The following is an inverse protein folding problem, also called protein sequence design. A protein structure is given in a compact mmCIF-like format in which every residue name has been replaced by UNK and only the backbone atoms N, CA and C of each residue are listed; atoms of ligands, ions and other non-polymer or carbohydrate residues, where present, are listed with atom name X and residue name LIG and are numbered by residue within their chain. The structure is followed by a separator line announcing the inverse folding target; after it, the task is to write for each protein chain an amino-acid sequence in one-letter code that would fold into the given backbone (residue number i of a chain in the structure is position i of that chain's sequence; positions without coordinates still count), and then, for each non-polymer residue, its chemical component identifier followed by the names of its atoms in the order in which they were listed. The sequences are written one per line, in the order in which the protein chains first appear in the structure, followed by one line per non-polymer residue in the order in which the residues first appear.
data_IF_271808012918
#
_entry.id   IF_271808012918
#
_cell.length_a   1.000
_cell.length_b   1.000
_cell.length_c   1.000
_cell.angle_alpha   90.00
_cell.angle_beta   90.00
_cell.angle_gamma   90.00
#
_symmetry.space_group_name_H-M   'P 1'
#
loop_
_entity.id
_entity.type
_entity.pdbx_description
1 polymer ?
#
# COMPACT_ATOMS: atom_id res chain seq x y z
N UNK A 1 -0.24 11.57 -13.76
CA UNK A 1 -0.90 10.77 -12.36
C UNK A 1 -1.08 9.25 -13.33
N UNK A 2 -2.18 10.20 -14.38
CA UNK A 2 -1.97 8.90 -15.78
C UNK A 2 -0.46 8.25 -16.38
N UNK A 3 0.51 8.40 -16.59
CA UNK A 3 1.59 7.64 -16.57
C UNK A 3 1.73 7.03 -15.44
N UNK A 4 1.99 7.26 -15.00
CA UNK A 4 2.41 6.66 -13.27
C UNK A 4 1.51 5.18 -12.92
N UNK A 5 -0.60 5.55 -13.12
CA UNK A 5 -0.84 4.69 -12.95
C UNK A 5 -1.06 3.65 -13.87
N UNK A 6 -0.73 3.73 -15.28
CA UNK A 6 -0.33 3.04 -16.27
C UNK A 6 1.06 2.05 -16.61
N UNK A 7 2.22 2.59 -15.29
CA UNK A 7 2.93 1.70 -15.08
C UNK A 7 3.11 1.08 -14.11
N UNK A 8 2.27 1.42 -13.19
CA UNK A 8 1.68 0.42 -12.06
C UNK A 8 1.07 -0.52 -11.82
N UNK A 9 -0.24 -0.38 -13.27
CA UNK A 9 -0.56 -1.83 -13.68
C UNK A 9 0.03 -2.75 -14.24
N UNK A 10 1.58 -1.95 -15.24
CA UNK A 10 2.46 -3.05 -15.93
C UNK A 10 3.33 -3.89 -14.73
N UNK A 11 3.55 -2.82 -13.89
CA UNK A 11 4.29 -4.20 -12.44
C UNK A 11 2.99 -4.93 -11.90
N UNK A 12 1.85 -4.35 -11.72
CA UNK A 12 0.35 -5.22 -11.51
C UNK A 12 0.71 -7.04 -12.35
N UNK A 13 0.66 -6.66 -13.87
CA UNK A 13 0.57 -7.75 -14.49
C UNK A 13 1.63 -8.69 -14.31
N UNK A 14 2.95 -8.32 -14.10
CA UNK A 14 4.46 -8.85 -13.64
C UNK A 14 4.58 -9.63 -12.43
N UNK A 15 3.59 -8.91 -11.22
CA UNK A 15 3.43 -9.51 -9.98
C UNK A 15 2.61 -10.70 -10.24
N UNK A 16 1.45 -10.66 -10.42
CA UNK A 16 0.51 -11.39 -10.89
C UNK A 16 0.59 -12.89 -11.67
N UNK A 17 1.88 -12.40 -12.44
CA UNK A 17 2.19 -13.26 -13.53
C UNK A 17 3.47 -14.54 -13.08
N UNK A 18 3.67 -14.12 -11.95
CA UNK A 18 4.82 -14.42 -11.18
C UNK A 18 4.68 -15.61 -10.18
N UNK A 19 3.10 -14.54 -9.72
CA UNK A 19 2.49 -15.42 -8.50
C UNK A 19 2.21 -16.63 -8.58
N UNK A 20 1.43 -16.42 -10.72
CA UNK A 20 0.42 -17.71 -10.46
C UNK A 20 1.51 -18.85 -11.07
N UNK A 21 2.90 -18.36 -12.19
CA UNK A 21 3.88 -19.21 -12.34
C UNK A 21 4.28 -19.87 -11.53
N UNK A 22 4.74 -19.35 -9.93
CA UNK A 22 5.35 -19.90 -9.17
C UNK A 22 4.36 -20.70 -7.95
N UNK A 23 3.45 -20.84 -8.00
CA UNK A 23 2.36 -21.74 -7.49
C UNK A 23 2.35 -22.86 -8.30
N UNK A 24 1.66 -22.41 -9.59
CA UNK A 24 1.37 -23.51 -10.57
C UNK A 24 2.87 -24.71 -10.90
N UNK A 25 3.99 -24.50 -10.72
CA UNK A 25 4.98 -25.14 -10.69
C UNK A 25 5.46 -25.93 -9.20
N UNK A 26 4.78 -24.99 -8.31
CA UNK A 26 5.62 -25.85 -7.29
C UNK A 26 4.17 -27.12 -6.39
N UNK A 27 3.18 -26.74 -6.71
CA UNK A 27 1.64 -27.44 -6.16
C UNK A 27 0.86 -27.31 -7.62
N UNK A 28 1.16 -28.77 -8.18
CA UNK A 28 0.62 -29.19 -9.25
C UNK A 28 -0.51 -29.79 -8.53
N UNK A 29 -2.04 -29.50 -9.36
CA UNK A 29 -2.94 -30.69 -8.97
C UNK A 29 -3.87 -29.73 -7.83
N UNK A 30 -3.30 -28.47 -6.91
CA UNK A 30 -4.13 -28.24 -6.18
C UNK A 30 -5.97 -27.72 -6.67
N UNK A 31 -6.49 -28.24 -6.08
CA UNK A 31 -7.94 -27.31 -6.10
C UNK A 31 -8.27 -25.91 -5.67
N UNK A 32 -8.88 -24.91 -6.91
CA UNK A 32 -9.03 -23.90 -6.43
C UNK A 32 -10.00 -23.52 -5.67
N UNK A 33 -9.89 -23.31 -4.48
CA UNK A 33 -9.87 -22.81 -2.88
C UNK A 33 -9.68 -20.82 -2.83
N UNK A 34 -10.77 -20.19 -2.48
CA UNK A 34 -10.74 -19.07 -2.17
C UNK A 34 -9.34 -18.93 -1.72
N UNK A 35 -9.15 -19.19 -0.68
CA UNK A 35 -7.37 -19.29 0.08
C UNK A 35 -6.34 -19.22 -0.86
N UNK A 36 -6.50 -19.86 -1.69
CA UNK A 36 -5.55 -19.78 -2.67
C UNK A 36 -5.07 -18.20 -3.17
N UNK A 37 -6.14 -17.71 -3.66
CA UNK A 37 -5.93 -16.51 -4.24
C UNK A 37 -5.20 -15.59 -3.45
N UNK A 38 -5.44 -15.97 -2.12
CA UNK A 38 -4.64 -14.74 -0.74
C UNK A 38 -3.34 -15.04 -0.85
N UNK A 39 -3.08 -16.58 -0.77
CA UNK A 39 -1.44 -17.10 -0.87
C UNK A 39 -0.50 -16.72 -2.04
N UNK A 40 -1.08 -16.63 -3.37
CA UNK A 40 -0.46 -16.60 -4.87
C UNK A 40 -0.11 -15.22 -4.47
N UNK A 41 -1.79 -14.23 -4.15
CA UNK A 41 -0.95 -12.37 -4.05
C UNK A 41 0.07 -12.45 -3.33
N UNK A 42 -0.14 -12.59 -2.04
CA UNK A 42 0.58 -12.90 -1.00
C UNK A 42 2.35 -13.38 -1.36
N UNK A 43 2.68 -14.27 -2.02
CA UNK A 43 3.75 -14.83 -2.43
C UNK A 43 4.78 -14.26 -3.76
N UNK A 44 3.78 -13.21 -4.44
CA UNK A 44 3.90 -12.14 -5.64
C UNK A 44 4.70 -11.10 -4.71
N UNK A 45 3.48 -10.71 -3.93
CA UNK A 45 3.52 -9.35 -3.07
C UNK A 45 5.29 -9.63 -2.37
N UNK A 46 5.09 -10.13 -1.49
CA UNK A 46 6.34 -10.26 -0.44
C UNK A 46 7.73 -10.53 -1.59
N UNK A 47 7.88 -11.18 -2.55
CA UNK A 47 9.03 -11.42 -3.48
C UNK A 47 9.40 -10.15 -4.29
N UNK A 48 8.21 -9.40 -4.60
CA UNK A 48 8.82 -8.16 -5.13
C UNK A 48 8.90 -6.97 -4.14
N UNK A 49 9.19 -7.17 -2.97
CA UNK A 49 9.43 -6.42 -1.48
C UNK A 49 10.40 -7.22 -1.03
N UNK A 50 11.32 -7.84 -1.59
CA UNK A 50 12.77 -8.38 -1.29
C UNK A 50 12.45 -10.07 -0.34
N UNK A 51 11.66 -10.14 -0.02
CA UNK A 51 11.10 -11.72 1.07
C UNK A 51 10.72 -12.93 0.46
N UNK A 52 11.78 -13.67 -0.72
CA UNK A 52 11.48 -14.75 -1.26
C UNK A 52 10.76 -16.03 -0.46
N UNK A 53 10.90 -15.90 1.06
CA UNK A 53 10.75 -17.46 1.77
C UNK A 53 11.15 -18.71 1.28
N UNK A 54 12.64 -18.34 1.06
CA UNK A 54 13.69 -19.62 0.58
C UNK A 54 13.17 -21.09 1.54
N UNK A 55 12.99 -20.34 2.45
CA UNK A 55 13.25 -21.65 3.81
C UNK A 55 12.21 -22.66 3.51
N UNK A 56 10.96 -22.19 2.84
CA UNK A 56 9.79 -22.97 2.60
C UNK A 56 10.38 -23.70 1.65
N UNK A 57 11.20 -23.10 0.91
CA UNK A 57 11.51 -24.03 -0.76
C UNK A 57 12.12 -25.11 -0.75
N UNK A 58 13.64 -24.79 0.38
CA UNK A 58 14.68 -25.54 0.55
C UNK A 58 14.45 -26.68 1.53
N UNK A 59 14.01 -26.46 2.67
CA UNK A 59 13.77 -27.07 3.41
C UNK A 59 12.76 -28.74 3.94
N UNK A 60 12.97 -29.66 3.54
CA UNK A 60 11.83 -30.67 3.20
C UNK A 60 11.18 -31.26 4.83
N UNK A 61 12.01 -30.36 6.00
CA UNK A 61 11.90 -30.89 7.06
C UNK A 61 10.67 -30.36 8.23
N UNK A 62 9.99 -29.75 7.63
CA UNK A 62 8.46 -28.79 8.50
C UNK A 62 7.99 -30.34 8.29
N UNK A 63 7.87 -31.46 9.24
CA UNK A 63 7.81 -32.56 8.60
C UNK A 63 5.77 -33.18 8.71
N UNK A 64 5.30 -32.28 8.42
CA UNK A 64 4.21 -32.11 8.37
C UNK A 64 3.23 -31.96 7.01
N UNK A 65 4.25 -32.13 5.83
CA UNK A 65 4.00 -31.92 4.42
C UNK A 65 3.69 -33.13 4.21
N UNK A 66 2.43 -33.94 2.85
CA UNK A 66 1.63 -34.82 2.07
C UNK A 66 2.00 -34.78 0.39
N UNK A 67 3.04 -35.58 0.19
CA UNK A 67 2.86 -35.41 -1.24
C UNK A 67 1.74 -35.89 -2.02
N UNK A 68 0.37 -36.49 -1.08
CA UNK A 68 -1.03 -37.12 -1.57
C UNK A 68 -1.51 -36.47 -1.27
N UNK A 69 -2.41 -36.07 -2.45
CA UNK A 69 -4.16 -35.31 -2.61
C UNK A 69 -4.59 -35.75 -1.42
N UNK A 70 -5.06 -35.82 0.16
CA UNK A 70 -5.96 -36.23 0.30
C UNK A 70 -6.95 -35.59 0.23
N UNK A 71 -8.28 -35.93 -0.28
CA UNK A 71 -9.26 -35.06 -0.36
C UNK A 71 -10.29 -35.23 0.81
N UNK A 72 -9.82 -36.12 1.80
CA UNK A 72 -10.46 -36.45 2.93
C UNK A 72 -9.55 -35.60 4.38
N UNK A 73 -8.99 -34.93 4.54
CA UNK A 73 -8.22 -34.50 5.54
C UNK A 73 -8.96 -33.27 6.15
N UNK A 74 -9.58 -32.85 7.06
CA UNK A 74 -10.48 -31.92 7.68
C UNK A 74 -9.35 -31.03 8.26
N UNK A 75 -7.75 -31.04 8.27
CA UNK A 75 -7.18 -29.97 8.24
C UNK A 75 -6.13 -29.52 7.08
N UNK A 76 -6.02 -28.32 7.13
CA UNK A 76 -5.31 -27.93 6.09
C UNK A 76 -3.77 -28.39 6.35
N UNK A 77 -4.02 -29.04 5.48
CA UNK A 77 -2.11 -29.48 5.21
C UNK A 77 -1.51 -29.15 3.95
N UNK A 78 -0.16 -28.53 4.43
CA UNK A 78 0.76 -27.77 3.84
C UNK A 78 0.76 -28.77 2.64
N UNK A 79 0.98 -28.81 1.23
CA UNK A 79 1.22 -29.53 -0.07
C UNK A 79 2.69 -29.18 -0.21
N UNK A 80 3.57 -30.32 -0.24
CA UNK A 80 4.93 -30.25 -0.22
C UNK A 80 5.30 -29.99 -1.95
N UNK A 81 6.25 -29.37 -1.78
CA UNK A 81 7.06 -28.47 -2.95
C UNK A 81 6.89 -29.55 -3.74
N UNK A 82 7.08 -29.49 -5.66
CA UNK A 82 7.76 -30.56 -6.44
C UNK A 82 9.28 -30.69 -6.30
N UNK A 83 9.45 -31.52 -7.06
CA UNK A 83 11.61 -31.73 -7.10
C UNK A 83 11.91 -31.01 -7.64
N UNK A 84 10.90 -30.81 -8.81
CA UNK A 84 11.82 -30.17 -10.06
C UNK A 84 11.44 -28.89 -10.15
N UNK A 85 9.72 -28.23 -9.46
CA UNK A 85 10.13 -26.90 -8.89
C UNK A 85 11.06 -25.92 -8.08
N UNK A 86 11.61 -26.65 -7.13
CA UNK A 86 12.82 -26.48 -6.31
C UNK A 86 13.51 -25.79 -6.89
N UNK A 87 14.13 -26.81 -8.50
CA UNK A 87 15.46 -26.07 -9.12
C UNK A 87 14.97 -25.22 -9.59
N UNK A 88 13.93 -24.95 -10.49
CA UNK A 88 12.96 -24.00 -11.45
C UNK A 88 12.76 -22.47 -10.86
N UNK A 89 12.40 -22.99 -9.87
CA UNK A 89 11.60 -21.27 -9.32
C UNK A 89 12.76 -20.49 -8.73
N UNK A 90 13.88 -20.60 -8.23
CA UNK A 90 15.07 -20.09 -7.88
C UNK A 90 15.99 -18.97 -8.68
N UNK A 91 15.52 -19.75 -10.54
CA UNK A 91 16.01 -19.63 -11.70
C UNK A 91 15.08 -18.49 -12.24
N UNK A 92 13.83 -18.77 -12.38
CA UNK A 92 12.91 -17.91 -12.76
C UNK A 92 12.83 -16.40 -11.54
N UNK A 93 12.96 -16.71 -10.32
CA UNK A 93 13.09 -15.73 -9.27
C UNK A 93 14.55 -14.79 -9.36
N UNK A 94 15.46 -15.10 -9.76
CA UNK A 94 16.08 -14.62 -10.29
C UNK A 94 16.15 -13.23 -11.35
N UNK A 95 15.20 -14.05 -12.27
CA UNK A 95 15.11 -13.47 -13.55
C UNK A 95 14.17 -12.38 -13.11
N UNK A 96 13.15 -12.51 -12.13
CA UNK A 96 11.81 -11.82 -12.05
C UNK A 96 12.24 -10.86 -11.08
N UNK A 97 13.18 -10.92 -10.15
CA UNK A 97 14.21 -9.91 -8.90
C UNK A 97 14.78 -8.80 -10.04
N UNK A 98 15.88 -9.27 -10.99
CA UNK A 98 16.03 -8.24 -11.76
C UNK A 98 15.33 -7.40 -12.29
N UNK A 99 14.37 -8.17 -13.39
CA UNK A 99 13.25 -6.99 -14.04
C UNK A 99 12.39 -6.48 -12.83
N UNK A 100 11.73 -6.65 -12.07
CA UNK A 100 11.10 -6.13 -11.01
C UNK A 100 11.92 -5.45 -10.40
N UNK A 101 13.26 -5.36 -9.64
CA UNK A 101 13.65 -4.53 -8.79
C UNK A 101 14.82 -3.74 -9.30
N UNK A 102 15.15 -4.06 -10.29
CA UNK A 102 16.72 -3.63 -10.69
C UNK A 102 15.94 -2.85 -12.40
N UNK A 103 15.46 -3.12 -13.35
CA UNK A 103 14.85 -2.36 -13.82
C UNK A 103 13.07 -1.41 -13.66
N UNK A 104 12.27 -1.78 -13.21
CA UNK A 104 10.71 -1.55 -12.92
C UNK A 104 10.93 -0.77 -12.10
N UNK A 105 11.52 -0.58 -10.85
CA UNK A 105 11.77 0.28 -9.56
C UNK A 105 12.28 1.15 -9.72
N UNK A 106 13.50 1.02 -10.58
CA UNK A 106 14.44 2.48 -11.12
C UNK A 106 13.65 3.64 -11.54
N UNK A 107 13.10 2.69 -13.20
CA UNK A 107 12.14 3.57 -13.88
C UNK A 107 11.21 4.16 -12.92
N UNK A 108 10.44 3.75 -11.70
CA UNK A 108 9.39 4.14 -11.28
C UNK A 108 9.95 5.32 -10.25
N UNK A 109 11.02 5.28 -9.92
CA UNK A 109 11.97 6.38 -9.25
C UNK A 109 12.44 7.76 -9.97
N UNK A 110 12.69 6.92 -10.94
CA UNK A 110 12.87 8.11 -12.11
C UNK A 110 11.93 8.79 -12.58
N UNK A 111 10.58 8.17 -13.32
CA UNK A 111 9.16 9.20 -13.26
C UNK A 111 8.79 9.90 -12.06
N UNK A 112 9.03 9.52 -10.80
CA UNK A 112 8.40 10.21 -9.53
C UNK A 112 9.82 11.62 -9.28
N UNK A 113 10.87 11.37 -9.86
CA UNK A 113 11.96 12.42 -9.62
C UNK A 113 11.28 13.65 -11.07
N UNK A 114 11.88 13.07 -12.16
CA UNK A 114 10.89 13.80 -13.15
C UNK A 114 9.86 14.74 -13.04
N UNK A 115 8.38 13.81 -12.24
CA UNK A 115 7.29 14.64 -11.83
C UNK A 115 7.54 15.21 -11.07
N UNK A 116 8.12 15.13 -9.87
CA UNK A 116 8.44 16.41 -8.91
C UNK A 116 9.06 17.03 -9.02
N UNK A 117 9.98 17.48 -9.80
CA UNK A 117 11.09 18.31 -10.57
C UNK A 117 10.28 19.57 -11.52
N UNK A 118 9.63 18.81 -12.59
CA UNK A 118 8.21 19.58 -13.54
C UNK A 118 7.60 20.18 -13.09
N UNK A 119 6.74 20.38 -11.64
CA UNK A 119 6.11 20.49 -10.95
C UNK A 119 6.24 21.51 -9.49
N UNK A 120 7.56 21.45 -9.70
CA UNK A 120 8.40 21.70 -8.11
C UNK A 120 7.97 23.51 -8.10
N UNK A 121 8.27 24.49 -9.11
CA UNK A 121 7.78 25.79 -8.81
C UNK A 121 6.12 26.05 -9.11
N UNK A 122 5.35 24.96 -9.66
CA UNK A 122 4.04 25.53 -9.56
C UNK A 122 3.17 24.95 -7.99
N UNK A 123 4.23 23.98 -7.02
CA UNK A 123 3.51 23.46 -6.17
C UNK A 123 3.75 24.91 -4.84
N UNK A 124 4.89 25.33 -5.44
CA UNK A 124 5.63 26.44 -4.20
C UNK A 124 4.85 27.56 -4.45
N UNK A 125 4.33 28.02 -5.60
CA UNK A 125 3.57 29.40 -5.80
C UNK A 125 2.13 28.70 -4.95
N UNK A 126 1.38 27.57 -5.49
CA UNK A 126 0.50 27.22 -4.29
C UNK A 126 0.71 27.47 -3.04
N UNK A 127 1.71 26.90 -2.67
CA UNK A 127 2.32 26.77 -1.07
C UNK A 127 1.91 27.86 -0.89
N UNK A 128 2.99 28.76 -1.32
CA UNK A 128 2.88 30.25 -0.81
C UNK A 128 1.21 30.96 -0.83
N UNK A 129 0.60 30.73 -1.87
CA UNK A 129 -1.08 30.97 -2.00
C UNK A 129 -1.26 30.67 -0.62
N UNK A 130 -1.47 29.44 -0.76
CA UNK A 130 -2.04 28.38 0.78
C UNK A 130 -2.00 29.02 2.02
N UNK A 131 -0.51 29.51 2.57
CA UNK A 131 0.20 30.07 3.33
C UNK A 131 -0.13 31.29 3.39
N UNK A 132 -0.26 32.38 2.63
CA UNK A 132 -0.90 33.73 2.51
C UNK A 132 -2.38 33.58 3.10
N UNK A 133 -3.44 32.92 2.16
CA UNK A 133 -4.47 32.85 3.06
C UNK A 133 -4.66 32.23 4.16
N UNK A 134 -3.85 31.36 4.58
CA UNK A 134 -4.06 30.70 5.99
C UNK A 134 -3.99 31.92 7.11
N UNK A 135 -2.31 32.74 6.86
CA UNK A 135 -2.22 33.52 7.61
C UNK A 135 -2.93 34.93 7.48
N UNK A 136 -3.82 35.22 6.68
CA UNK A 136 -4.66 36.38 6.32
C UNK A 136 -6.12 35.43 7.17
N UNK A 137 -6.27 34.57 7.22
CA UNK A 137 -7.65 33.55 7.80
C UNK A 137 -7.42 33.74 9.16
N UNK A 138 -5.84 33.61 9.59
CA UNK A 138 -5.65 33.53 11.08
C UNK A 138 -5.13 35.21 12.00
N UNK A 139 -5.13 35.93 10.75
CA UNK A 139 -4.95 37.87 10.92
C UNK A 139 -6.48 38.16 11.60
N UNK A 140 -7.19 37.77 10.39
CA UNK A 140 -8.80 38.38 10.67
C UNK A 140 -9.69 37.73 11.55
N UNK A 141 -9.18 36.12 12.04
CA UNK A 141 -10.30 35.33 12.79
C UNK A 141 -9.73 35.78 14.39
N UNK A 142 -10.55 36.40 14.91
CA UNK A 142 -10.24 36.24 16.46
C UNK A 142 -10.00 34.95 17.38
N UNK A 143 -9.20 34.09 16.74
CA UNK A 143 -9.50 32.77 17.28
C UNK A 143 -8.71 32.87 18.85
N UNK A 144 -9.88 32.66 19.63
CA UNK A 144 -9.07 32.24 21.15
C UNK A 144 -8.79 30.38 20.66
N UNK A 145 -8.48 30.58 21.32
CA UNK A 145 -7.67 29.07 21.57
C UNK A 145 -8.63 28.21 21.86
N UNK A 146 -8.80 27.14 20.90
CA UNK A 146 -9.87 25.59 20.54
C UNK A 146 -10.55 25.70 21.57
N UNK A 147 -10.05 25.57 23.00
CA UNK A 147 -10.92 25.75 24.54
C UNK A 147 -11.47 26.43 25.02
N UNK A 148 -11.02 27.69 24.52
CA UNK A 148 -11.97 28.80 25.16
C UNK A 148 -13.24 29.39 24.12
N UNK A 149 -13.38 28.85 23.15
CA UNK A 149 -14.70 29.87 22.09
C UNK A 149 -16.04 29.11 22.60
N UNK A 150 -16.19 28.28 23.68
CA UNK A 150 -17.65 28.40 24.14
C UNK A 150 -17.59 29.79 25.47
N UNK A 151 -16.59 29.71 25.88
CA UNK A 151 -16.79 31.33 26.84
C UNK A 151 -16.70 32.50 26.12
N UNK A 152 -15.99 32.25 25.10
CA UNK A 152 -16.18 33.74 23.81
C UNK A 152 -17.76 33.56 23.16
N UNK A 153 -18.32 32.69 23.12
CA UNK A 153 -19.75 32.23 22.21
C UNK A 153 -20.50 32.89 23.96
N UNK A 154 -20.48 32.38 24.87
CA UNK A 154 -21.21 32.86 26.20
C UNK A 154 -21.25 34.59 26.64
N UNK A 155 -19.88 35.10 26.28
CA UNK A 155 -19.84 35.84 26.61
C UNK A 155 -20.61 37.37 25.60
N UNK A 156 -20.05 36.99 24.83
CA UNK A 156 -21.20 37.54 23.23
C UNK A 156 -22.53 37.53 23.71
N UNK A 157 -23.17 36.78 24.25
CA UNK A 157 -24.56 36.26 24.31
C UNK A 157 -24.63 37.27 25.28
N UNK A 158 -24.57 36.92 26.35
CA UNK A 158 -25.05 38.25 27.28
C UNK A 158 -24.75 39.38 27.09
N UNK A 159 -23.31 39.74 26.90
CA UNK A 159 -23.33 41.50 26.31
C UNK A 159 -24.28 41.50 25.24
N UNK A 160 -25.07 41.20 24.22
CA UNK A 160 -26.05 41.04 23.95
C UNK A 160 -27.55 41.43 24.13
N UNK A 161 -27.45 40.39 24.96
CA UNK A 161 -28.52 40.63 25.87
C UNK A 161 -28.94 41.74 26.65
N UNK A 162 -27.85 42.35 27.20
CA UNK A 162 -27.63 43.58 28.15
C UNK A 162 -27.62 44.90 27.15
N UNK A 163 -27.51 44.87 26.35
CA UNK A 163 -27.62 45.60 24.82
C UNK A 163 -29.09 45.80 24.95
N UNK A 164 -29.96 44.79 24.60
CA UNK A 164 -31.43 44.71 24.08
C UNK A 164 -32.15 45.07 25.31
N UNK A 165 -31.21 45.19 26.44
CA UNK A 165 -32.41 45.93 27.23
C UNK A 165 -31.91 47.61 27.81
N UNK A 166 -32.22 48.48 27.22
CA UNK A 166 -31.67 49.91 27.32
C UNK A 166 -32.41 50.08 28.80
N UNK A 167 -30.93 50.08 29.82
CA UNK A 167 -31.51 50.41 30.59
C UNK A 167 -32.54 51.61 31.29
N UNK A 168 -33.96 51.39 31.49
CA UNK A 168 -35.24 52.44 31.50
C UNK A 168 -34.25 52.63 33.93
N UNK A 169 -34.29 53.82 33.10
CA UNK A 169 -33.78 54.91 33.87
C UNK A 169 -34.69 54.83 35.05
#
# INVERSE_FOLDING_TARGET
VKTYINFLLILTIFLVAYSIVSESILYPGQELTPNIFHTVFRRGFWATMGDYSLNDLEDPSDGNCTNQYSKNSTSIQKSCPTQDGRYAIPILLGAYVVFVQILMFNLLIALFNNAITDNEAKRDMIWRYQRFQLTMQYAESKVLLPPFILLYFFLIRVTLIEIEIPKKR
#
